data_IF_763843461954
#
_entry.id   IF_763843461954
#
_cell.length_a   1.000
_cell.length_b   1.000
_cell.length_c   1.000
_cell.angle_alpha   90.00
_cell.angle_beta   90.00
_cell.angle_gamma   90.00
#
_symmetry.space_group_name_H-M   'P 1'
#
loop_
_entity.id
_entity.type
_entity.pdbx_description
1 polymer ?
#
# COMPACT_ATOMS: atom_id res chain seq x y z
N UNK A 1 2.41 29.51 16.87
CA UNK A 1 3.09 28.79 15.73
C UNK A 1 3.70 27.45 16.30
N UNK A 2 2.96 26.78 15.56
CA UNK A 2 3.40 24.75 15.65
C UNK A 2 4.96 24.82 15.33
N UNK A 3 5.36 24.03 16.05
CA UNK A 3 7.14 23.68 15.31
C UNK A 3 6.74 22.92 14.25
N UNK A 4 7.90 23.20 13.30
CA UNK A 4 7.83 22.67 12.22
C UNK A 4 9.00 21.47 12.28
N UNK A 5 9.83 21.42 12.86
CA UNK A 5 10.71 20.55 12.96
C UNK A 5 10.68 19.85 14.31
N UNK A 6 10.87 18.61 14.25
CA UNK A 6 10.56 17.28 15.88
C UNK A 6 11.73 17.63 16.64
N UNK A 7 11.74 17.04 17.37
CA UNK A 7 13.18 16.93 18.40
C UNK A 7 13.47 15.98 18.17
N UNK A 8 15.56 15.40 17.90
CA UNK A 8 15.78 14.30 17.58
C UNK A 8 15.76 13.37 18.69
N UNK A 9 15.92 12.53 18.28
CA UNK A 9 15.91 11.24 19.41
C UNK A 9 16.85 11.33 20.40
N UNK A 10 17.88 11.49 19.80
CA UNK A 10 19.50 10.98 20.74
C UNK A 10 18.80 12.34 22.03
N UNK A 11 18.67 14.00 21.54
CA UNK A 11 17.89 14.91 22.76
C UNK A 11 17.00 13.96 23.41
N UNK A 12 15.83 13.47 23.21
CA UNK A 12 14.77 12.95 24.01
C UNK A 12 15.37 11.98 25.11
N UNK A 13 16.18 10.80 24.54
CA UNK A 13 17.03 9.89 25.26
C UNK A 13 17.57 10.80 26.34
N UNK A 14 18.73 11.72 25.86
CA UNK A 14 19.82 12.33 27.06
C UNK A 14 18.60 12.72 28.16
N UNK A 15 17.18 13.76 27.83
CA UNK A 15 16.17 14.17 28.61
C UNK A 15 16.16 13.11 29.50
N UNK A 16 15.48 11.79 29.20
CA UNK A 16 14.92 10.89 29.80
C UNK A 16 15.74 10.46 30.96
N UNK A 17 17.19 10.33 30.57
CA UNK A 17 18.33 9.89 31.57
C UNK A 17 18.49 10.53 32.42
N UNK A 18 18.68 12.05 31.99
CA UNK A 18 18.63 13.05 33.13
C UNK A 18 17.52 12.94 34.27
N UNK A 19 16.19 12.78 33.57
CA UNK A 19 15.02 12.75 34.59
C UNK A 19 15.05 11.38 35.41
N UNK A 20 15.40 10.42 34.89
CA UNK A 20 15.91 9.02 35.61
C UNK A 20 17.20 9.30 36.98
N UNK A 21 18.09 10.09 36.56
CA UNK A 21 18.90 10.31 37.38
C UNK A 21 18.64 11.47 38.68
N UNK A 22 17.00 11.78 38.78
CA UNK A 22 16.78 12.96 39.52
C UNK A 22 17.00 14.07 39.09
N UNK A 23 17.30 14.55 37.78
CA UNK A 23 17.37 15.92 37.82
C UNK A 23 15.93 16.57 37.79
N UNK A 24 15.81 18.00 38.58
CA UNK A 24 14.72 18.63 38.19
C UNK A 24 14.52 19.14 36.53
N UNK A 25 13.11 19.36 36.03
CA UNK A 25 12.67 19.66 35.14
C UNK A 25 13.28 21.27 34.13
N UNK A 26 13.26 21.96 35.89
CA UNK A 26 14.26 23.68 35.43
C UNK A 26 15.62 23.40 35.02
N UNK A 27 16.35 22.29 35.75
CA UNK A 27 17.39 22.29 35.42
C UNK A 27 17.87 21.31 33.75
N UNK A 28 17.26 20.55 33.77
CA UNK A 28 17.12 19.63 32.28
C UNK A 28 16.83 20.76 31.15
N UNK A 29 15.19 21.61 31.56
CA UNK A 29 15.42 22.66 30.62
C UNK A 29 16.49 23.34 30.18
N UNK A 30 17.64 24.44 31.21
CA UNK A 30 18.34 25.40 31.20
C UNK A 30 19.98 24.12 30.26
N UNK A 31 20.23 23.02 30.61
CA UNK A 31 20.84 21.86 30.23
C UNK A 31 20.95 21.76 28.62
N UNK A 32 19.65 21.32 28.50
CA UNK A 32 19.76 20.86 26.94
C UNK A 32 18.92 22.23 26.25
N UNK A 33 18.67 23.71 26.57
CA UNK A 33 18.13 24.52 25.93
C UNK A 33 16.75 24.29 25.49
N UNK A 34 16.02 23.69 26.36
CA UNK A 34 14.48 22.99 25.71
C UNK A 34 13.38 23.69 26.63
N UNK A 35 12.41 24.04 26.07
CA UNK A 35 11.19 25.00 26.87
C UNK A 35 10.91 24.34 27.60
N UNK A 36 10.72 24.56 29.45
CA UNK A 36 10.11 23.42 30.48
C UNK A 36 8.94 22.98 30.10
N UNK A 37 7.67 23.23 29.25
CA UNK A 37 6.86 22.63 28.58
C UNK A 37 7.24 21.26 27.86
N UNK A 38 8.21 20.97 27.21
CA UNK A 38 8.51 20.22 26.24
C UNK A 38 9.37 19.13 26.92
N UNK A 39 10.23 19.34 27.91
CA UNK A 39 10.91 18.31 28.96
C UNK A 39 9.11 17.77 29.70
N UNK A 40 8.63 18.54 29.87
CA UNK A 40 7.46 17.73 30.54
C UNK A 40 6.21 16.89 29.41
N UNK A 41 6.48 17.51 28.23
CA UNK A 41 5.73 16.61 27.16
C UNK A 41 6.67 15.27 26.77
N UNK A 42 7.98 15.54 27.03
CA UNK A 42 8.81 14.14 26.47
C UNK A 42 9.07 13.14 28.05
N UNK A 43 9.05 13.52 28.90
CA UNK A 43 8.66 12.94 30.36
C UNK A 43 7.15 12.19 30.12
N UNK A 44 6.39 12.89 29.97
CA UNK A 44 4.86 12.38 30.02
C UNK A 44 4.56 11.05 29.15
N UNK A 45 5.07 11.45 27.83
CA UNK A 45 4.79 10.62 26.96
C UNK A 45 5.60 9.39 27.15
N UNK A 46 7.17 9.08 27.68
CA UNK A 46 7.91 8.13 28.38
C UNK A 46 6.96 7.19 29.20
N UNK A 47 6.67 7.98 30.14
CA UNK A 47 5.76 7.57 31.30
C UNK A 47 4.44 6.83 31.06
N UNK A 48 3.87 7.28 29.43
CA UNK A 48 2.55 6.87 29.13
C UNK A 48 3.17 5.36 28.61
N UNK A 49 4.09 5.55 27.55
CA UNK A 49 4.04 4.99 26.42
C UNK A 49 5.30 4.18 26.30
N UNK A 50 6.31 3.86 27.03
CA UNK A 50 7.64 3.55 27.49
C UNK A 50 8.14 3.94 26.12
N UNK A 51 7.96 5.30 25.25
CA UNK A 51 8.54 4.96 23.96
C UNK A 51 9.81 6.10 23.94
N UNK A 52 10.80 6.34 23.37
CA UNK A 52 11.36 7.54 23.09
C UNK A 52 11.07 8.24 21.70
N UNK A 53 10.75 7.81 21.08
CA UNK A 53 10.43 7.59 19.56
C UNK A 53 9.45 8.31 19.12
N UNK A 54 9.13 9.26 18.27
CA UNK A 54 7.45 10.18 18.32
C UNK A 54 6.67 9.20 17.77
N UNK A 55 5.73 8.80 18.15
CA UNK A 55 4.29 8.57 17.81
C UNK A 55 4.04 8.58 16.44
N UNK A 56 3.85 8.03 15.29
CA UNK A 56 3.14 8.49 14.33
C UNK A 56 1.64 9.71 14.35
N UNK A 57 1.42 10.51 13.25
CA UNK A 57 0.43 11.08 14.08
C UNK A 57 -0.85 10.61 13.17
N UNK A 58 -1.78 9.93 13.86
CA UNK A 58 -3.08 9.74 13.92
C UNK A 58 -3.65 9.39 12.40
N UNK A 59 -3.77 10.55 11.92
CA UNK A 59 -4.00 11.10 10.83
C UNK A 59 -5.30 11.52 10.55
N UNK A 60 -6.18 11.42 9.60
CA UNK A 60 -7.21 11.64 9.30
C UNK A 60 -7.77 9.75 8.80
N UNK A 61 -9.07 9.71 9.41
CA UNK A 61 -9.53 8.27 9.27
C UNK A 61 -10.03 8.36 7.70
N UNK A 62 -9.97 6.68 7.27
CA UNK A 62 -10.20 7.00 5.83
C UNK A 62 -12.06 6.88 5.49
N UNK A 63 -12.18 7.06 4.38
CA UNK A 63 -13.65 6.98 4.37
C UNK A 63 -14.42 5.93 3.63
N UNK A 64 -13.55 4.58 3.29
CA UNK A 64 -13.41 3.09 3.31
C UNK A 64 -13.54 2.57 4.14
N UNK A 65 -13.65 1.88 5.00
CA UNK A 65 -13.55 1.08 6.19
C UNK A 65 -13.07 -0.52 5.76
N UNK A 66 -12.30 -0.61 7.27
CA UNK A 66 -11.23 -1.99 6.77
C UNK A 66 -12.29 -3.48 6.00
N UNK A 67 -13.49 -3.51 6.44
CA UNK A 67 -14.67 -4.34 6.24
C UNK A 67 -14.95 -4.01 4.90
N UNK A 68 -15.42 -2.78 4.63
CA UNK A 68 -16.11 -2.55 3.12
C UNK A 68 -14.63 -2.58 1.92
N UNK A 69 -13.40 -2.42 2.54
CA UNK A 69 -12.11 -2.94 1.48
C UNK A 69 -11.88 -4.20 1.60
N UNK A 70 -12.63 -5.04 2.21
CA UNK A 70 -12.00 -6.53 2.80
C UNK A 70 -13.83 -6.98 0.92
N UNK A 71 -14.84 -6.47 1.22
CA UNK A 71 -15.61 -6.73 0.48
C UNK A 71 -15.51 -6.60 -0.74
N UNK A 72 -14.47 -5.29 -1.61
CA UNK A 72 -14.08 -5.05 -2.87
C UNK A 72 -13.05 -5.99 -3.32
N UNK A 73 -12.66 -6.37 -2.42
CA UNK A 73 -11.60 -7.09 -2.35
C UNK A 73 -11.82 -8.79 -3.07
N UNK A 74 -12.80 -8.80 -2.02
CA UNK A 74 -13.75 -10.18 -2.29
C UNK A 74 -14.43 -10.20 -3.90
N UNK A 75 -15.25 -8.94 -4.01
CA UNK A 75 -15.94 -8.95 -5.71
C UNK A 75 -14.93 -9.04 -6.40
N UNK A 76 -13.69 -8.64 -6.78
CA UNK A 76 -12.79 -8.10 -7.49
C UNK A 76 -12.12 -9.61 -7.77
N UNK A 77 -12.06 -10.60 -6.78
CA UNK A 77 -11.75 -12.09 -6.83
C UNK A 77 -12.72 -12.76 -7.02
N UNK A 78 -13.80 -12.36 -7.19
CA UNK A 78 -14.94 -13.58 -7.88
C UNK A 78 -15.46 -13.26 -9.03
N UNK A 79 -14.60 -11.70 -9.66
CA UNK A 79 -14.89 -11.11 -11.18
C UNK A 79 -14.11 -9.63 -10.94
N UNK A 80 -13.24 -10.33 -11.94
CA UNK A 80 -11.58 -9.17 -12.13
C UNK A 80 -12.20 -7.60 -12.82
N UNK A 81 -13.37 -8.28 -13.82
CA UNK A 81 -13.97 -7.02 -14.71
C UNK A 81 -15.04 -6.14 -14.04
N UNK A 82 -14.88 -5.99 -12.79
CA UNK A 82 -16.04 -5.43 -12.14
C UNK A 82 -15.60 -3.97 -12.02
N UNK A 83 -16.47 -2.79 -12.62
CA UNK A 83 -16.35 -1.28 -12.54
C UNK A 83 -16.24 -0.66 -11.34
N UNK A 84 -15.98 0.09 -11.61
CA UNK A 84 -16.22 1.30 -10.14
C UNK A 84 -17.58 1.59 -9.62
N UNK A 85 -18.37 1.45 -10.57
CA UNK A 85 -19.82 2.04 -10.79
C UNK A 85 -20.60 0.44 -9.87
N UNK A 86 -20.22 -0.91 -10.14
CA UNK A 86 -20.63 -1.46 -9.98
C UNK A 86 -20.38 -1.88 -8.27
N UNK A 87 -19.22 -1.98 -8.40
CA UNK A 87 -19.06 -1.80 -6.44
C UNK A 87 -19.15 -1.01 -6.03
N UNK A 88 -19.40 0.35 -6.08
CA UNK A 88 -19.99 1.23 -5.35
C UNK A 88 -21.65 1.09 -4.80
N UNK A 89 -22.62 0.18 -5.76
CA UNK A 89 -23.81 -0.04 -5.10
C UNK A 89 -23.79 -1.26 -4.44
N UNK A 90 -22.62 -2.17 -4.35
CA UNK A 90 -22.12 -3.48 -3.45
C UNK A 90 -22.22 -2.75 -1.86
N UNK A 91 -20.98 -1.38 -2.22
CA UNK A 91 -20.67 -0.72 -0.86
C UNK A 91 -22.10 0.18 -0.66
N UNK A 92 -22.59 0.34 -0.87
CA UNK A 92 -24.27 1.05 -0.75
C UNK A 92 -24.89 0.00 0.04
N UNK A 93 -25.55 -1.34 -0.23
CA UNK A 93 -26.01 -2.34 0.02
C UNK A 93 -25.40 -2.71 1.71
N UNK A 94 -23.91 -2.19 2.03
CA UNK A 94 -23.06 -2.51 3.04
C UNK A 94 -23.37 -1.13 3.85
N UNK A 95 -24.54 -0.40 3.56
CA UNK A 95 -24.28 0.92 3.91
C UNK A 95 -22.68 1.94 4.14
N UNK A 96 -21.89 1.47 3.56
CA UNK A 96 -21.10 2.84 2.65
C UNK A 96 -21.51 3.37 1.58
N UNK A 97 -21.53 4.63 1.78
CA UNK A 97 -21.77 5.90 0.67
C UNK A 97 -20.38 6.29 0.40
N UNK A 98 -19.69 6.13 -1.01
CA UNK A 98 -18.36 6.38 -0.76
C UNK A 98 -18.39 6.95 -2.75
N UNK A 99 -17.59 7.98 -3.15
CA UNK A 99 -17.78 8.56 -4.46
C UNK A 99 -16.95 7.23 -5.45
N UNK A 100 -17.18 7.29 -6.36
CA UNK A 100 -16.64 6.60 -7.59
C UNK A 100 -14.99 6.70 -8.15
N UNK A 101 -14.75 7.72 -7.73
CA UNK A 101 -13.29 8.02 -7.64
C UNK A 101 -12.53 7.24 -5.91
N UNK A 102 -12.88 7.39 -5.07
CA UNK A 102 -12.68 6.83 -3.89
C UNK A 102 -12.48 5.73 -3.86
N UNK A 103 -13.53 4.67 -4.23
CA UNK A 103 -13.62 3.71 -5.34
C UNK A 103 -11.88 3.15 -5.87
N UNK A 104 -12.20 3.88 -6.62
CA UNK A 104 -10.63 3.44 -8.08
C UNK A 104 -9.44 4.25 -7.15
N UNK A 105 -9.12 4.79 -6.29
CA UNK A 105 -8.02 5.42 -5.92
C UNK A 105 -7.80 3.83 -4.79
N UNK A 106 -8.43 3.44 -4.33
CA UNK A 106 -8.52 2.33 -3.22
C UNK A 106 -8.21 0.88 -3.69
N UNK A 107 -8.17 0.97 -5.27
CA UNK A 107 -8.11 -0.09 -6.14
C UNK A 107 -6.58 0.05 -6.89
N UNK A 108 -6.44 1.56 -6.95
CA UNK A 108 -4.99 1.66 -7.38
C UNK A 108 -4.11 1.43 -6.18
N UNK A 109 -4.25 1.87 -4.94
CA UNK A 109 -3.82 1.27 -3.86
C UNK A 109 -3.52 0.24 -3.93
N UNK A 110 -4.29 -0.67 -4.29
CA UNK A 110 -4.29 -2.26 -4.08
C UNK A 110 -3.46 -2.62 -4.78
N UNK A 111 -3.91 -2.50 -6.39
CA UNK A 111 -3.08 -2.92 -7.33
C UNK A 111 -1.54 -2.62 -7.17
N UNK A 112 -1.43 -1.21 -6.62
CA UNK A 112 0.71 -0.36 -6.67
C UNK A 112 1.10 -1.90 -5.60
N UNK A 113 0.44 -2.51 -4.92
CA UNK A 113 1.12 -3.43 -3.28
C UNK A 113 0.89 -4.67 -3.97
N UNK A 114 0.06 -5.00 -5.04
CA UNK A 114 -0.27 -6.32 -5.97
C UNK A 114 -0.02 -6.13 -7.56
N UNK A 115 1.13 -6.64 -8.35
CA UNK A 115 1.29 -6.50 -9.30
C UNK A 115 0.83 -8.18 -10.00
N UNK A 116 -0.44 -8.40 -9.78
CA UNK A 116 -1.35 -9.15 -10.36
C UNK A 116 -1.07 -9.06 -11.90
N UNK A 117 -0.23 -9.84 -12.85
CA UNK A 117 -0.37 -9.62 -13.92
C UNK A 117 -1.50 -10.64 -14.35
N UNK A 118 -2.63 -9.89 -14.81
CA UNK A 118 -3.63 -10.39 -15.40
C UNK A 118 -3.15 -10.68 -16.66
N UNK A 119 -2.34 -12.15 -16.69
CA UNK A 119 -1.93 -12.59 -17.61
C UNK A 119 -3.19 -12.82 -18.73
N UNK A 120 -3.33 -12.51 -20.00
CA UNK A 120 -4.29 -12.74 -20.58
C UNK A 120 -4.23 -14.47 -21.54
N UNK A 121 -5.21 -15.52 -21.20
CA UNK A 121 -4.78 -16.52 -21.23
C UNK A 121 -4.48 -16.37 -22.64
N UNK A 122 -3.05 -17.16 -23.15
CA UNK A 122 -2.40 -16.71 -24.82
C UNK A 122 -3.26 -17.61 -25.48
N UNK A 123 -3.80 -16.89 -26.19
CA UNK A 123 -4.31 -18.09 -27.70
C UNK A 123 -3.45 -18.80 -28.13
N UNK A 124 -2.87 -19.61 -28.09
CA UNK A 124 -1.83 -20.70 -28.97
C UNK A 124 -2.42 -21.38 -29.89
N UNK A 125 -4.11 -21.08 -29.81
CA UNK A 125 -4.44 -21.08 -31.40
C UNK A 125 -4.59 -20.57 -32.35
N UNK A 126 -4.51 -19.43 -31.98
CA UNK A 126 -4.17 -18.48 -33.07
C UNK A 126 -2.31 -18.74 -33.92
N UNK A 127 -1.49 -18.86 -33.35
CA UNK A 127 -0.48 -19.03 -34.19
C UNK A 127 -0.38 -20.66 -34.73
N UNK A 128 -0.95 -21.59 -33.92
CA UNK A 128 -0.80 -22.77 -34.44
C UNK A 128 -1.74 -23.09 -35.71
N UNK A 129 -2.64 -22.31 -35.81
CA UNK A 129 -3.40 -22.18 -37.45
C UNK A 129 -2.60 -21.17 -38.13
N UNK A 130 -1.40 -20.26 -37.67
CA UNK A 130 -0.85 -20.15 -39.21
C UNK A 130 0.23 -20.58 -39.19
N UNK A 131 0.88 -21.69 -38.29
CA UNK A 131 1.96 -22.69 -38.84
C UNK A 131 1.04 -23.38 -39.63
N UNK A 132 0.15 -24.04 -39.93
CA UNK A 132 -0.34 -25.06 -40.24
C UNK A 132 -0.76 -24.38 -41.80
N UNK A 133 -1.72 -23.14 -42.11
CA UNK A 133 -1.33 -22.65 -42.86
C UNK A 133 -0.45 -22.65 -43.87
N UNK A 134 1.13 -22.43 -43.55
CA UNK A 134 2.10 -21.96 -44.35
C UNK A 134 3.01 -23.41 -44.40
N UNK A 135 2.60 -24.49 -44.11
CA UNK A 135 3.50 -25.64 -44.62
C UNK A 135 3.11 -25.94 -46.09
N UNK A 136 3.51 -25.60 -47.41
CA UNK A 136 3.27 -25.97 -48.22
C UNK A 136 3.99 -27.19 -48.77
N UNK A 137 3.63 -28.64 -48.85
CA UNK A 137 3.87 -29.94 -49.33
C UNK A 137 4.13 -30.01 -50.55
N UNK A 138 4.04 -29.29 -51.27
CA UNK A 138 4.31 -29.10 -52.86
C UNK A 138 5.35 -29.56 -53.44
N UNK A 139 6.51 -29.53 -52.47
CA UNK A 139 8.25 -29.77 -53.11
C UNK A 139 8.49 -31.32 -52.97
N UNK A 140 7.88 -32.55 -52.85
CA UNK A 140 8.09 -33.65 -52.17
C UNK A 140 7.84 -34.77 -53.60
N UNK A 141 7.42 -34.36 -55.00
CA UNK A 141 6.81 -35.48 -55.74
C UNK A 141 7.91 -35.05 -56.70
N UNK A 142 8.52 -34.27 -57.07
CA UNK A 142 9.57 -34.54 -58.49
C UNK A 142 10.94 -35.14 -58.18
N UNK A 143 11.14 -36.47 -57.95
CA UNK A 143 12.41 -36.73 -58.70
C UNK A 143 13.08 -38.36 -57.98
N UNK A 144 12.26 -39.20 -58.83
CA UNK A 144 13.10 -40.58 -59.13
C UNK A 144 12.29 -41.07 -60.17
N UNK A 145 12.33 -41.16 -61.51
CA UNK A 145 12.50 -42.00 -63.02
C UNK A 145 13.33 -42.13 -63.76
N UNK A 146 14.77 -43.20 -63.49
CA UNK A 146 15.52 -43.64 -64.05
C UNK A 146 15.61 -44.99 -63.49
N UNK A 147 16.06 -45.81 -63.67
CA UNK A 147 15.81 -46.25 -65.12
C UNK A 147 14.75 -47.91 -65.77
N UNK A 148 14.83 -48.01 -66.50
CA UNK A 148 14.70 -49.77 -67.72
C UNK A 148 15.06 -49.28 -69.10
#
# INVERSE_FOLDING_TARGET
>A
MPRTKEIPEDLRQTVIEAHQAGKGYKTISKEFKLHKSTVRHIVHKWRQFNTIVTLPRSGRPAKITPKAKLLILQEISKDPGLTSKELKASLESANVSVHDSTIRRTLTNIRMHGNVELQPEKNTAAPLRFAEDKVDTSWLSEECSVDG
#
